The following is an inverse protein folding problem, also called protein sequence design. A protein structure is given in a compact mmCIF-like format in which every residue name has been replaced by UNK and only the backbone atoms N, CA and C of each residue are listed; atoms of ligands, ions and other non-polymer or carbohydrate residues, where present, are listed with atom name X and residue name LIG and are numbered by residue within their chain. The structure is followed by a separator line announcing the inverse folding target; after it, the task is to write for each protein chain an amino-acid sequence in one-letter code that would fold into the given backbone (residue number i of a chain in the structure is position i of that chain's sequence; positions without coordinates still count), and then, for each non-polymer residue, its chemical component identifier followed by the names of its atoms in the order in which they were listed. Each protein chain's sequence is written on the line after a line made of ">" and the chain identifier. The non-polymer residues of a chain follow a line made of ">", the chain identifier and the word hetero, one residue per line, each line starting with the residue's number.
data_IF_493796736014
#
_entry.id   IF_493796736014
#
_cell.length_a   1.000
_cell.length_b   1.000
_cell.length_c   1.000
_cell.angle_alpha   90.00
_cell.angle_beta   90.00
_cell.angle_gamma   90.00
#
_symmetry.space_group_name_H-M   'P 1'
#
loop_
_entity.id
_entity.type
_entity.pdbx_description
1 polymer ?
#
# COMPACT_ATOMS: atom_id res chain seq x y z
N UNK A 1 -8.63 26.41 -1.77
CA UNK A 1 -7.82 26.22 -1.22
C UNK A 1 -6.65 25.95 -2.37
N UNK A 2 -5.48 26.90 -2.20
CA UNK A 2 -4.46 27.10 -3.25
C UNK A 2 -3.67 25.07 -3.66
N UNK A 3 -3.65 24.36 -2.35
CA UNK A 3 -3.33 22.88 -2.71
C UNK A 3 -4.36 22.01 -3.24
N UNK A 4 -5.87 22.17 -3.46
CA UNK A 4 -6.45 21.92 -4.32
C UNK A 4 -6.68 22.36 -5.76
N UNK A 5 -6.33 23.75 -5.83
CA UNK A 5 -6.43 24.26 -7.02
C UNK A 5 -5.36 23.44 -8.20
N UNK A 6 -3.47 23.44 -7.28
CA UNK A 6 -2.56 22.66 -7.65
C UNK A 6 -2.98 21.43 -8.06
N UNK A 7 -3.33 20.43 -7.29
CA UNK A 7 -4.02 19.12 -7.16
C UNK A 7 -4.95 19.34 -8.57
N UNK A 8 -5.62 19.92 -8.36
CA UNK A 8 -6.62 19.90 -10.19
C UNK A 8 -5.94 20.33 -11.29
N UNK A 9 -4.99 21.15 -11.50
CA UNK A 9 -4.38 21.05 -12.42
C UNK A 9 -3.45 20.01 -12.97
N UNK A 10 -2.20 19.40 -12.17
CA UNK A 10 -2.01 18.38 -11.92
C UNK A 10 -2.65 16.91 -12.20
N UNK A 11 -3.78 16.71 -12.12
CA UNK A 11 -5.04 15.75 -12.27
C UNK A 11 -5.05 15.95 -13.71
N UNK A 12 -5.68 16.95 -14.15
CA UNK A 12 -6.39 17.57 -15.49
C UNK A 12 -4.87 16.79 -16.65
N UNK A 13 -3.46 17.39 -15.74
CA UNK A 13 -2.24 16.82 -17.33
C UNK A 13 -1.97 15.80 -17.29
N UNK A 14 -2.49 14.66 -16.15
CA UNK A 14 -1.89 13.43 -15.46
C UNK A 14 -2.53 12.35 -16.89
N UNK A 15 -2.23 11.07 -17.08
CA UNK A 15 -2.92 9.79 -17.78
C UNK A 15 -3.86 9.27 -16.69
N UNK A 16 -5.28 8.98 -17.69
CA UNK A 16 -6.50 8.39 -16.73
C UNK A 16 -6.32 7.58 -15.34
N UNK A 17 -5.24 7.16 -15.64
CA UNK A 17 -4.79 5.73 -14.31
C UNK A 17 -4.31 6.58 -13.16
N UNK A 18 -3.28 7.53 -13.75
CA UNK A 18 -2.31 8.45 -12.31
C UNK A 18 -3.28 9.24 -11.86
N UNK A 19 -4.21 9.69 -12.94
CA UNK A 19 -5.47 10.65 -12.12
C UNK A 19 -6.29 10.05 -11.16
N UNK A 20 -6.84 8.90 -11.40
CA UNK A 20 -7.30 8.10 -10.65
C UNK A 20 -6.71 7.51 -9.30
N UNK A 21 -5.03 7.56 -9.34
CA UNK A 21 -4.37 7.09 -8.48
C UNK A 21 -4.20 8.35 -7.30
N UNK A 22 -3.99 9.73 -7.98
CA UNK A 22 -3.63 10.81 -7.33
C UNK A 22 -5.04 11.24 -6.45
N UNK A 23 -5.86 11.17 -7.45
CA UNK A 23 -7.47 11.60 -6.52
C UNK A 23 -7.82 10.68 -5.07
N UNK A 24 -7.21 9.51 -5.48
CA UNK A 24 -7.66 8.48 -3.89
C UNK A 24 -6.62 8.66 -3.07
N UNK A 25 -5.38 9.16 -3.68
CA UNK A 25 -4.03 9.55 -2.51
C UNK A 25 -4.77 10.50 -1.16
N UNK A 26 -5.67 11.61 -1.58
CA UNK A 26 -5.87 12.41 -0.54
C UNK A 26 -6.62 12.10 0.32
N UNK A 27 -7.43 10.72 -0.18
CA UNK A 27 -7.99 10.21 1.57
C UNK A 27 -6.61 8.71 2.40
N UNK A 28 -6.03 8.59 1.85
CA UNK A 28 -5.02 7.63 2.18
C UNK A 28 -3.58 8.21 2.57
N UNK A 29 -3.79 9.28 3.34
CA UNK A 29 -2.30 10.65 3.55
C UNK A 29 -2.38 9.75 5.29
N UNK A 30 -3.40 8.98 5.78
CA UNK A 30 -2.73 9.74 7.73
C UNK A 30 -1.83 8.84 7.96
N UNK A 31 -1.34 7.53 7.42
CA UNK A 31 -0.38 6.67 7.78
C UNK A 31 1.47 7.39 7.64
N UNK A 32 1.57 8.55 6.80
CA UNK A 32 2.63 9.46 6.91
C UNK A 32 2.47 10.32 8.03
N UNK A 33 1.99 10.68 8.52
CA UNK A 33 2.16 11.49 9.75
C UNK A 33 1.34 11.06 11.00
N UNK A 34 1.07 9.72 10.93
CA UNK A 34 0.56 8.77 11.79
C UNK A 34 2.13 8.89 13.07
N UNK A 35 2.05 8.94 14.38
CA UNK A 35 3.03 8.59 15.34
C UNK A 35 3.45 6.40 15.31
N UNK A 36 4.01 5.93 14.95
CA UNK A 36 4.31 4.75 14.90
C UNK A 36 4.12 4.51 16.36
N UNK A 37 3.15 3.21 16.64
CA UNK A 37 3.10 2.94 17.38
C UNK A 37 3.14 1.24 17.77
N UNK A 38 3.99 0.29 19.28
CA UNK A 38 4.18 -0.56 19.11
C UNK A 38 2.98 -1.44 19.49
N UNK A 39 2.21 -1.01 20.40
CA UNK A 39 0.83 -1.59 20.95
C UNK A 39 -0.30 -2.12 20.09
N UNK A 40 -0.05 -0.54 19.50
CA UNK A 40 -1.25 -0.50 18.30
C UNK A 40 -0.28 -1.49 16.77
N UNK A 41 0.29 -2.08 16.69
CA UNK A 41 1.14 -2.93 15.49
C UNK A 41 1.35 -1.90 14.27
N UNK A 42 1.71 -0.50 14.78
CA UNK A 42 1.69 0.31 13.51
C UNK A 42 2.91 1.29 13.38
N UNK A 43 3.84 0.10 13.77
CA UNK A 43 5.34 0.21 13.30
C UNK A 43 5.66 -0.35 11.78
N UNK A 44 6.50 0.34 10.66
CA UNK A 44 6.44 -0.06 9.51
C UNK A 44 7.86 0.00 9.30
N UNK A 45 8.62 -1.38 9.06
CA UNK A 45 10.04 -1.43 8.97
C UNK A 45 10.69 -0.35 8.38
N UNK A 46 11.67 0.05 7.83
CA UNK A 46 12.70 1.01 7.07
C UNK A 46 12.11 0.41 5.66
N UNK A 47 11.83 -0.79 4.93
CA UNK A 47 11.64 -1.30 3.88
C UNK A 47 9.99 -1.02 3.64
N UNK A 48 9.30 -1.35 4.93
CA UNK A 48 7.81 -1.48 4.33
C UNK A 48 7.47 0.72 4.06
N UNK A 49 7.90 1.10 4.90
CA UNK A 49 7.91 2.77 4.28
C UNK A 49 7.76 3.26 3.23
N UNK A 50 9.63 2.78 2.65
CA UNK A 50 9.93 3.50 1.76
C UNK A 50 9.33 2.78 0.34
N UNK A 51 8.79 1.10 0.45
CA UNK A 51 8.01 0.51 -0.87
C UNK A 51 6.26 1.16 -1.03
N UNK A 52 5.84 1.53 0.83
CA UNK A 52 4.11 2.06 0.58
C UNK A 52 4.69 3.54 -0.47
N UNK A 53 5.62 4.30 0.33
CA UNK A 53 5.73 5.59 -0.13
C UNK A 53 6.19 5.27 -1.60
N UNK A 54 6.84 4.05 -2.59
CA UNK A 54 6.61 3.98 -4.34
C UNK A 54 5.57 3.30 -4.71
N UNK A 55 5.00 2.68 -3.90
CA UNK A 55 3.51 2.85 -4.10
C UNK A 55 2.40 3.65 -4.36
N UNK A 56 2.48 4.32 -3.37
CA UNK A 56 1.77 5.73 -3.30
C UNK A 56 1.83 6.59 -4.32
N UNK A 57 3.37 6.58 -5.02
CA UNK A 57 3.62 7.64 -6.24
C UNK A 57 3.69 6.98 -7.44
N UNK A 58 2.87 5.51 -7.16
CA UNK A 58 2.58 4.42 -8.43
C UNK A 58 4.56 4.13 -8.78
N UNK A 59 5.33 4.14 -8.29
CA UNK A 59 6.95 3.84 -8.50
C UNK A 59 6.37 2.41 -7.97
N UNK A 60 7.48 1.66 -8.98
CA UNK A 60 8.23 0.27 -8.19
C UNK A 60 8.75 -0.04 -7.48
N UNK A 61 8.58 -0.74 -6.37
CA UNK A 61 9.37 -0.90 -5.37
C UNK A 61 10.72 -1.63 -5.71
N UNK A 62 11.72 -1.56 -4.45
CA UNK A 62 13.11 -1.45 -5.47
C UNK A 62 13.80 -2.85 -5.26
N UNK A 63 13.01 -3.54 -4.44
CA UNK A 63 13.81 -5.02 -3.72
C UNK A 63 12.92 -6.11 -4.03
N UNK A 64 11.83 -5.73 -5.12
CA UNK A 64 10.84 -7.20 -5.49
C UNK A 64 11.62 -8.61 -6.02
N UNK A 65 11.41 -9.60 -4.86
CA UNK A 65 12.04 -11.04 -5.80
C UNK A 65 11.67 -11.29 -7.31
N UNK A 66 12.56 -12.22 -8.16
CA UNK A 66 12.40 -12.41 -8.93
C UNK A 66 11.46 -13.19 -9.30
N UNK A 67 10.88 -14.34 -8.49
CA UNK A 67 10.05 -15.05 -9.07
C UNK A 67 8.90 -15.24 -7.68
N UNK A 68 7.49 -15.40 -7.99
CA UNK A 68 6.95 -15.34 -6.87
C UNK A 68 6.95 -17.22 -5.88
N UNK A 69 7.38 -16.99 -4.75
CA UNK A 69 7.46 -17.91 -3.56
C UNK A 69 5.84 -18.98 -3.97
N UNK A 70 5.19 -18.56 -4.37
CA UNK A 70 3.64 -19.57 -4.35
C UNK A 70 3.53 -20.02 -5.75
N UNK A 71 4.24 -19.78 -6.77
CA UNK A 71 3.29 -19.69 -8.30
C UNK A 71 4.80 -20.08 -8.92
N UNK A 72 6.08 -19.33 -8.58
CA UNK A 72 7.22 -19.80 -9.55
C UNK A 72 6.90 -18.84 -10.38
N UNK A 73 5.88 -17.82 -10.77
CA UNK A 73 5.87 -17.10 -11.80
C UNK A 73 7.16 -16.18 -11.53
N UNK A 74 6.94 -15.05 -12.92
CA UNK A 74 7.65 -13.69 -12.43
C UNK A 74 6.93 -12.84 -11.61
N UNK A 75 7.20 -12.14 -10.77
CA UNK A 75 7.06 -11.48 -9.42
C UNK A 75 6.79 -10.11 -10.11
N UNK A 76 5.49 -9.65 -9.75
CA UNK A 76 5.30 -7.99 -9.88
C UNK A 76 4.53 -7.66 -8.64
N UNK A 77 4.29 -6.17 -8.75
CA UNK A 77 3.24 -5.80 -7.42
C UNK A 77 1.92 -6.45 -7.57
N UNK A 78 1.40 -6.33 -8.91
CA UNK A 78 -0.01 -6.49 -9.46
C UNK A 78 0.00 -8.29 -9.05
N UNK A 79 1.27 -9.02 -9.06
CA UNK A 79 0.90 -10.71 -8.77
C UNK A 79 1.09 -11.17 -8.13
N UNK A 80 1.49 -10.10 -6.73
CA UNK A 80 1.62 -10.42 -5.65
C UNK A 80 0.57 -10.03 -4.71
N UNK A 81 0.02 -9.08 -5.07
CA UNK A 81 -1.48 -8.62 -4.84
C UNK A 81 -2.45 -9.67 -5.50
N UNK A 82 -2.37 -10.39 -6.30
CA UNK A 82 -3.52 -11.09 -6.47
C UNK A 82 -3.34 -12.73 -6.89
N UNK A 83 -1.96 -13.10 -6.15
CA UNK A 83 -1.43 -14.01 -6.29
C UNK A 83 -2.70 -15.43 -5.16
N UNK A 84 -3.05 -16.22 -5.47
CA UNK A 84 -3.42 -17.32 -4.77
C UNK A 84 -2.60 -18.40 -4.29
N UNK A 85 -1.53 -18.77 -5.00
CA UNK A 85 -0.62 -19.41 -4.47
C UNK A 85 0.51 -18.80 -3.16
N UNK A 86 0.57 -17.62 -3.32
CA UNK A 86 1.71 -17.43 -2.57
C UNK A 86 1.79 -16.79 -1.20
N UNK A 87 0.67 -16.86 -0.94
CA UNK A 87 0.27 -16.76 0.78
C UNK A 87 -0.09 -15.33 1.63
N UNK A 88 0.25 -14.47 0.75
CA UNK A 88 0.75 -13.17 0.97
C UNK A 88 -1.06 -12.15 1.21
N UNK A 89 -1.66 -13.19 0.22
CA UNK A 89 -2.92 -12.09 0.27
C UNK A 89 -3.53 -13.05 1.78
N UNK A 90 -3.40 -14.15 1.71
CA UNK A 90 -3.83 -15.00 3.24
C UNK A 90 -3.26 -14.51 4.06
N UNK A 91 -2.45 -14.55 4.09
CA UNK A 91 -1.25 -13.61 5.52
C UNK A 91 -2.48 -12.32 5.72
N UNK A 92 -2.15 -11.41 4.72
CA UNK A 92 -3.00 -10.20 5.20
C UNK A 92 -4.28 -10.24 5.92
N UNK A 93 -5.16 -11.12 5.17
CA UNK A 93 -6.67 -11.35 5.68
C UNK A 93 -6.92 -11.91 7.52
N UNK A 94 -5.57 -12.71 7.25
CA UNK A 94 -5.44 -13.49 8.81
C UNK A 94 -4.97 -11.93 9.61
N UNK A 95 -4.43 -11.30 9.34
CA UNK A 95 -3.61 -10.53 10.03
C UNK A 95 -4.45 -9.11 10.38
N UNK A 96 -5.62 -8.53 9.25
CA UNK A 96 -6.87 -7.79 9.77
C UNK A 96 -8.05 -8.97 10.63
N UNK A 97 -8.10 -9.89 10.01
CA UNK A 97 -8.99 -11.04 10.76
C UNK A 97 -8.85 -10.71 12.19
N UNK A 98 -7.57 -10.94 12.93
CA UNK A 98 -6.46 -11.33 14.14
C UNK A 98 -7.10 -9.94 15.02
N UNK A 99 -6.89 -9.05 14.53
CA UNK A 99 -6.62 -7.15 14.73
C UNK A 99 -8.16 -6.94 14.99
N UNK A 100 -9.23 -7.07 14.24
CA UNK A 100 -10.65 -7.08 14.57
C UNK A 100 -10.75 -7.61 15.51
N UNK A 101 -10.82 -9.04 15.56
CA UNK A 101 -11.25 -9.80 16.59
C UNK A 101 -10.24 -9.62 18.37
N UNK A 102 -8.95 -8.89 18.25
CA UNK A 102 -8.91 -7.76 19.47
C UNK A 102 -9.18 -6.72 19.78
N UNK A 103 -9.79 -6.42 19.06
CA UNK A 103 -10.67 -4.79 18.67
C UNK A 103 -12.28 -5.26 19.29
N UNK A 104 -12.86 -6.44 19.09
CA UNK A 104 -13.76 -6.63 19.20
C UNK A 104 -13.97 -7.47 20.86
N UNK A 105 -12.96 -7.96 21.33
CA UNK A 105 -12.69 -8.50 22.71
C UNK A 105 -12.49 -7.95 23.59
N UNK A 106 -12.38 -6.53 23.40
CA UNK A 106 -12.39 -5.43 24.43
C UNK A 106 -13.74 -5.33 25.11
#
# INVERSE_FOLDING_TARGET
>A
DAQEEALGAILKGSQPKDARRLARCQQTGAWLTAMPNKFNGTELSAEEFRDSLRLRLGLQPTSLPSKCDGCGNKFSVAHGLSCKKGGLVLLRHNEVAGGWHQLCAQ
#
